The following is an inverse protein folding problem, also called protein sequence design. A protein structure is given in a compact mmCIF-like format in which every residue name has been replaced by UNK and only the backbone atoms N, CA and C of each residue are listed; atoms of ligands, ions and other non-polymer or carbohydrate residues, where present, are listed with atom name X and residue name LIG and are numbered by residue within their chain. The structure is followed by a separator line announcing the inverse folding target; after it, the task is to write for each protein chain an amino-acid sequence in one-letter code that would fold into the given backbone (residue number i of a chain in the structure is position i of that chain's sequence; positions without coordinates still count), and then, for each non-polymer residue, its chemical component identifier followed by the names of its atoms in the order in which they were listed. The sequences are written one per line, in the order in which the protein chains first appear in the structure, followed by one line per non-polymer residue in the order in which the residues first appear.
data_IF_695344952134
#
_entry.id   IF_695344952134
#
_cell.length_a   1.000
_cell.length_b   1.000
_cell.length_c   1.000
_cell.angle_alpha   90.00
_cell.angle_beta   90.00
_cell.angle_gamma   90.00
#
_symmetry.space_group_name_H-M   'P 1'
#
loop_
_entity.id
_entity.type
_entity.pdbx_description
1 polymer ?
#
# COMPACT_ATOMS: atom_id res chain seq x y z
N UNK A 1 5.15 -55.39 -13.77
CA UNK A 1 5.87 -53.93 -14.30
C UNK A 1 4.72 -52.46 -14.40
N UNK A 2 3.56 -52.76 -14.78
CA UNK A 2 2.85 -51.73 -14.68
C UNK A 2 2.20 -51.37 -13.82
N UNK A 3 1.79 -51.82 -12.69
CA UNK A 3 1.71 -51.57 -11.27
C UNK A 3 3.19 -51.14 -10.96
N UNK A 4 3.83 -51.15 -11.35
CA UNK A 4 4.91 -50.82 -10.55
C UNK A 4 5.49 -49.33 -11.13
N UNK A 5 5.40 -48.80 -12.31
CA UNK A 5 5.15 -47.69 -12.93
C UNK A 5 3.81 -46.89 -12.77
N UNK A 6 2.88 -47.37 -12.56
CA UNK A 6 1.83 -46.27 -12.59
C UNK A 6 1.37 -45.62 -10.97
N UNK A 7 2.26 -46.46 -9.77
CA UNK A 7 2.24 -46.24 -8.38
C UNK A 7 2.86 -44.98 -8.13
N UNK A 8 3.71 -45.18 -8.53
CA UNK A 8 4.63 -43.35 -8.52
C UNK A 8 3.79 -42.39 -8.82
N UNK A 9 3.40 -42.25 -10.18
CA UNK A 9 2.63 -41.19 -10.77
C UNK A 9 1.63 -40.79 -10.19
N UNK A 10 0.81 -42.06 -9.32
CA UNK A 10 -0.49 -41.57 -8.45
C UNK A 10 0.15 -40.92 -6.93
N UNK A 11 0.77 -41.12 -6.78
CA UNK A 11 1.59 -40.66 -5.68
C UNK A 11 1.95 -39.33 -6.04
N UNK A 12 2.74 -39.19 -6.87
CA UNK A 12 2.71 -37.58 -7.07
C UNK A 12 1.63 -36.69 -7.04
N UNK A 13 0.53 -37.17 -7.98
CA UNK A 13 -1.12 -36.84 -8.18
C UNK A 13 -1.60 -36.05 -6.63
N UNK A 14 -1.58 -37.13 -6.11
CA UNK A 14 -2.11 -37.24 -4.61
C UNK A 14 -1.61 -35.62 -3.78
N UNK A 15 -0.08 -36.28 -3.89
CA UNK A 15 0.89 -35.02 -3.17
C UNK A 15 0.00 -33.52 -3.77
N UNK A 16 0.46 -33.40 -5.10
CA UNK A 16 -0.38 -31.81 -5.45
C UNK A 16 -1.62 -32.14 -5.47
N UNK A 17 -2.44 -32.39 -5.04
CA UNK A 17 -3.46 -32.35 -4.83
C UNK A 17 -3.91 -31.81 -3.37
N UNK A 18 -3.08 -32.62 -2.69
CA UNK A 18 -2.74 -32.11 -0.81
C UNK A 18 -1.93 -30.66 -0.88
N UNK A 19 -1.40 -30.65 -1.52
CA UNK A 19 -0.49 -29.16 -1.65
C UNK A 19 -1.14 -28.02 -1.84
N UNK A 20 -2.07 -28.25 -3.47
CA UNK A 20 -3.14 -27.35 -3.91
C UNK A 20 -3.95 -27.08 -2.99
N UNK A 21 -4.59 -27.95 -2.15
CA UNK A 21 -5.31 -27.99 -1.33
C UNK A 21 -5.26 -26.92 -0.11
N UNK A 22 -3.85 -27.31 0.52
CA UNK A 22 -3.22 -26.28 1.71
C UNK A 22 -2.97 -24.86 1.49
N UNK A 23 -2.65 -24.78 0.08
CA UNK A 23 -2.54 -23.53 -0.18
C UNK A 23 -3.55 -22.61 -0.44
N UNK A 24 -4.85 -23.40 -1.17
CA UNK A 24 -6.13 -22.71 -1.21
C UNK A 24 -6.55 -22.58 -0.08
N UNK A 25 -6.68 -23.20 1.10
CA UNK A 25 -7.15 -23.15 2.62
C UNK A 25 -6.09 -21.84 2.84
N UNK A 26 -4.57 -21.93 2.83
CA UNK A 26 -4.39 -20.57 3.26
C UNK A 26 -4.99 -19.49 2.74
N UNK A 27 -4.69 -19.25 1.11
CA UNK A 27 -5.61 -18.51 0.30
C UNK A 27 -6.71 -17.78 0.97
N UNK A 28 -7.37 -18.65 1.37
CA UNK A 28 -8.91 -18.57 1.62
C UNK A 28 -9.39 -17.88 3.05
N UNK A 29 -8.10 -18.36 4.24
CA UNK A 29 -7.56 -17.71 5.09
C UNK A 29 -7.57 -16.07 5.10
N UNK A 30 -6.83 -15.70 4.58
CA UNK A 30 -5.63 -14.39 4.15
C UNK A 30 -6.72 -13.53 3.48
N UNK A 31 -8.06 -14.17 2.87
CA UNK A 31 -8.87 -13.29 2.20
C UNK A 31 -9.55 -13.34 3.08
N UNK A 32 -10.19 -13.83 3.75
CA UNK A 32 -11.71 -13.36 4.48
C UNK A 32 -10.06 -12.28 5.91
N UNK A 33 -9.04 -12.53 6.30
CA UNK A 33 -8.42 -11.72 7.19
C UNK A 33 -8.36 -10.21 6.85
N UNK A 34 -8.12 -10.36 5.57
CA UNK A 34 -7.83 -9.19 5.00
C UNK A 34 -9.49 -8.35 4.72
N UNK A 35 -10.60 -8.76 5.10
CA UNK A 35 -11.75 -8.43 4.74
C UNK A 35 -12.17 -8.04 6.29
N UNK A 36 -11.74 -8.99 7.15
CA UNK A 36 -12.10 -8.58 8.91
C UNK A 36 -11.48 -7.23 8.97
N UNK A 37 -10.15 -7.06 8.86
CA UNK A 37 -9.53 -5.88 8.66
C UNK A 37 -10.48 -4.75 7.67
N UNK A 38 -10.61 -4.92 6.97
CA UNK A 38 -10.98 -3.51 6.03
C UNK A 38 -12.24 -3.04 6.44
N UNK A 39 -13.06 -4.05 7.09
CA UNK A 39 -14.44 -4.16 7.56
C UNK A 39 -14.60 -3.17 8.75
N UNK A 40 -13.31 -3.88 10.01
CA UNK A 40 -13.58 -2.73 11.20
C UNK A 40 -12.51 -1.57 10.79
N UNK A 41 -11.47 -1.14 9.95
CA UNK A 41 -11.33 0.13 9.84
C UNK A 41 -12.51 0.95 9.33
N UNK A 42 -13.29 0.40 8.35
CA UNK A 42 -14.45 0.96 7.69
C UNK A 42 -15.38 1.98 8.69
N UNK A 43 -15.22 1.12 9.98
CA UNK A 43 -16.26 1.28 11.08
C UNK A 43 -15.49 2.23 11.91
N UNK A 44 -14.53 2.65 12.21
CA UNK A 44 -13.70 3.64 13.20
C UNK A 44 -13.71 4.63 12.65
N UNK A 45 -14.10 5.57 13.88
CA UNK A 45 -14.67 7.20 13.56
C UNK A 45 -14.01 7.88 14.72
N UNK A 46 -14.38 9.15 14.76
CA UNK A 46 -13.48 10.16 15.82
C UNK A 46 -11.85 9.75 15.87
N UNK A 47 -11.38 9.94 17.40
CA UNK A 47 -10.10 9.39 17.66
C UNK A 47 -9.14 8.29 17.18
N UNK A 48 -10.53 7.71 16.65
CA UNK A 48 -9.95 6.18 16.07
C UNK A 48 -9.87 6.57 14.20
N UNK A 49 -10.04 7.87 13.69
CA UNK A 49 -10.09 7.76 12.62
C UNK A 49 -8.62 7.80 12.05
N UNK A 50 -8.23 7.88 10.73
CA UNK A 50 -6.75 7.67 10.57
C UNK A 50 -6.33 9.20 10.03
N UNK A 51 -7.07 10.42 10.64
CA UNK A 51 -6.98 11.68 10.52
C UNK A 51 -6.38 12.62 11.58
N UNK A 52 -6.75 11.13 12.86
CA UNK A 52 -6.05 11.57 14.18
C UNK A 52 -4.72 10.97 14.35
N UNK A 53 -4.45 10.58 13.46
CA UNK A 53 -3.16 9.81 13.48
C UNK A 53 -2.03 10.64 13.65
N UNK A 54 -1.01 10.13 14.44
CA UNK A 54 0.60 10.70 14.73
C UNK A 54 1.14 10.37 13.49
N UNK A 55 1.32 10.97 12.48
CA UNK A 55 1.76 10.82 11.41
C UNK A 55 3.61 10.10 11.57
N UNK A 56 4.44 10.80 12.78
CA UNK A 56 5.83 10.61 12.67
C UNK A 56 5.73 8.57 13.14
N UNK A 57 4.97 8.29 13.42
CA UNK A 57 4.85 7.11 14.09
C UNK A 57 4.39 6.42 12.61
N UNK A 58 4.28 6.54 11.44
CA UNK A 58 3.69 6.11 10.42
C UNK A 58 4.88 5.57 9.61
N UNK A 59 5.92 5.95 9.84
CA UNK A 59 7.70 5.12 9.15
C UNK A 59 7.93 3.90 10.14
N UNK A 60 8.15 3.15 9.26
CA UNK A 60 8.80 1.95 9.59
C UNK A 60 10.49 2.62 9.99
N UNK A 61 11.00 2.54 11.77
CA UNK A 61 12.22 2.87 11.89
C UNK A 61 13.32 2.53 11.34
N UNK A 62 14.23 3.40 10.79
CA UNK A 62 15.18 3.25 10.01
C UNK A 62 16.51 2.24 10.71
N UNK A 63 16.37 2.11 11.87
CA UNK A 63 16.82 0.52 12.80
C UNK A 63 16.36 -0.87 12.36
N UNK A 64 15.33 -1.06 11.96
CA UNK A 64 14.71 -2.04 11.38
C UNK A 64 15.35 -2.48 9.78
N UNK A 65 15.68 -1.27 8.77
CA UNK A 65 16.81 -1.25 8.18
C UNK A 65 18.51 -2.01 8.15
N UNK A 66 18.75 -2.35 9.68
CA UNK A 66 19.86 -2.43 10.07
C UNK A 66 20.86 -1.22 10.09
N UNK A 67 21.54 -1.36 11.72
CA UNK A 67 22.52 -0.34 11.59
C UNK A 67 23.84 -1.38 11.17
N UNK A 68 24.03 -1.99 10.25
CA UNK A 68 24.90 -2.93 9.65
C UNK A 68 25.09 -4.01 10.35
N UNK A 69 24.79 -5.01 10.32
CA UNK A 69 24.94 -6.42 10.76
C UNK A 69 25.44 -6.83 9.63
N UNK A 70 26.96 -7.00 9.46
CA UNK A 70 27.61 -7.76 8.39
C UNK A 70 26.79 -8.71 7.49
N UNK A 71 26.79 -8.74 6.28
CA UNK A 71 25.83 -9.67 5.31
C UNK A 71 23.87 -8.84 5.09
N UNK A 72 24.42 -7.81 4.02
CA UNK A 72 23.17 -7.33 2.84
C UNK A 72 22.04 -8.70 2.83
N UNK A 73 21.24 -8.54 3.50
CA UNK A 73 20.15 -9.39 2.88
C UNK A 73 19.32 -8.29 2.11
N UNK A 74 19.55 -7.45 1.32
CA UNK A 74 19.10 -6.96 0.15
C UNK A 74 19.54 -7.42 -0.66
N UNK A 75 20.24 -8.64 -0.92
CA UNK A 75 20.69 -9.61 -1.77
C UNK A 75 19.94 -11.00 -2.17
N UNK A 76 19.28 -11.16 -0.55
CA UNK A 76 18.03 -12.38 -1.20
C UNK A 76 17.21 -12.03 -2.20
N UNK A 77 16.54 -10.40 -1.86
CA UNK A 77 15.94 -9.70 -2.88
C UNK A 77 16.23 -9.53 -3.93
N UNK A 78 17.59 -9.57 -4.64
CA UNK A 78 18.28 -9.23 -5.81
C UNK A 78 18.83 -7.25 -5.71
N UNK A 79 18.71 -6.76 -4.80
CA UNK A 79 19.12 -5.72 -4.39
C UNK A 79 20.55 -5.71 -3.88
N UNK A 80 21.63 -5.17 -4.83
CA UNK A 80 22.92 -5.38 -4.11
C UNK A 80 23.02 -3.42 -4.01
N UNK A 81 23.01 -3.04 -2.70
CA UNK A 81 22.96 -1.99 -2.50
C UNK A 81 24.73 -1.65 -2.26
N UNK A 82 25.52 -0.73 -2.36
CA UNK A 82 26.78 -0.08 -2.66
C UNK A 82 26.85 0.64 -0.91
N UNK A 83 25.64 1.38 -0.51
CA UNK A 83 25.71 2.22 0.46
C UNK A 83 24.29 2.21 1.24
N UNK A 84 24.33 1.52 2.13
CA UNK A 84 22.84 1.50 2.64
C UNK A 84 22.25 2.90 3.50
N UNK A 85 23.22 3.50 3.20
CA UNK A 85 23.29 5.39 4.12
C UNK A 85 22.40 5.92 3.07
N UNK A 86 21.89 5.63 2.36
CA UNK A 86 20.78 6.51 1.18
C UNK A 86 19.36 5.42 1.39
N UNK A 87 19.30 4.27 2.12
CA UNK A 87 17.95 4.11 2.53
C UNK A 87 17.96 4.63 4.14
N UNK A 88 18.19 5.09 4.66
CA UNK A 88 17.98 5.40 5.88
C UNK A 88 17.43 6.90 5.80
N UNK A 89 16.27 6.97 6.26
CA UNK A 89 14.92 7.95 6.10
C UNK A 89 15.87 9.24 7.09
N UNK A 90 15.83 10.27 6.87
CA UNK A 90 16.40 11.41 7.34
C UNK A 90 16.01 11.64 8.73
N UNK A 91 16.17 11.25 10.30
CA UNK A 91 15.50 11.09 11.31
C UNK A 91 16.17 12.06 12.25
N UNK A 92 15.06 13.03 12.29
CA UNK A 92 15.81 14.46 12.79
C UNK A 92 15.22 14.88 14.16
N UNK A 93 14.32 13.69 14.64
CA UNK A 93 13.18 14.29 15.78
C UNK A 93 13.16 12.78 17.25
N UNK A 94 13.69 13.19 18.56
CA UNK A 94 13.45 12.31 19.53
C UNK A 94 12.23 11.25 19.95
N UNK A 95 11.27 11.78 19.14
CA UNK A 95 10.04 10.77 18.91
C UNK A 95 10.03 9.50 18.49
N UNK A 96 10.39 8.96 17.64
CA UNK A 96 10.43 7.69 16.48
C UNK A 96 10.74 6.83 17.57
N UNK A 97 12.30 7.37 18.75
CA UNK A 97 13.21 6.49 19.62
C UNK A 97 12.06 5.94 20.85
N UNK A 98 10.78 6.15 20.68
CA UNK A 98 10.03 5.76 21.95
C UNK A 98 8.93 4.83 20.98
N UNK A 99 8.57 4.56 20.21
CA UNK A 99 8.20 3.41 19.42
C UNK A 99 8.64 1.95 19.14
N UNK A 100 10.38 2.15 19.29
CA UNK A 100 11.33 1.32 19.79
C UNK A 100 10.64 0.23 20.51
N UNK A 101 9.65 -0.76 20.05
CA UNK A 101 9.48 -1.91 20.92
C UNK A 101 8.77 -2.97 20.26
N UNK A 102 8.94 -2.65 18.94
CA UNK A 102 8.11 -3.98 18.43
C UNK A 102 8.25 -5.37 18.69
N UNK A 103 8.01 -5.75 19.73
CA UNK A 103 8.31 -6.90 20.28
C UNK A 103 7.79 -7.97 19.41
N UNK A 104 7.75 -7.74 18.28
CA UNK A 104 7.37 -9.27 17.42
C UNK A 104 8.24 -10.66 17.41
N UNK A 105 9.66 -10.05 18.11
CA UNK A 105 10.51 -11.04 17.90
C UNK A 105 10.64 -11.95 19.03
N UNK A 106 9.46 -11.65 20.17
CA UNK A 106 8.88 -12.41 21.47
C UNK A 106 7.98 -13.35 21.15
N UNK A 107 7.25 -14.09 19.77
CA UNK A 107 6.69 -15.22 20.21
C UNK A 107 5.09 -14.71 20.93
N UNK A 108 5.16 -13.72 20.83
CA UNK A 108 4.08 -13.09 21.65
C UNK A 108 2.58 -13.10 20.09
N UNK A 109 1.61 -13.82 20.47
CA UNK A 109 0.44 -13.96 19.91
C UNK A 109 -1.20 -12.45 20.28
N UNK A 110 -0.03 -11.75 20.65
CA UNK A 110 -0.66 -10.61 21.35
C UNK A 110 -0.84 -9.26 20.18
N UNK A 111 -1.38 -8.30 20.17
CA UNK A 111 -0.67 -7.36 19.28
C UNK A 111 -0.40 -6.38 20.16
N UNK A 112 0.50 -6.16 21.00
CA UNK A 112 0.79 -5.51 21.60
C UNK A 112 1.52 -4.04 20.56
N UNK A 113 0.80 -3.51 19.73
CA UNK A 113 1.27 -2.53 19.35
C UNK A 113 1.56 -1.30 20.02
N UNK A 114 2.58 0.03 20.04
CA UNK A 114 2.25 0.59 20.78
C UNK A 114 1.13 1.79 21.28
N UNK A 115 0.46 2.29 22.70
CA UNK A 115 -0.60 2.69 22.59
C UNK A 115 -1.01 4.20 21.91
N UNK A 116 -0.18 4.77 21.53
CA UNK A 116 -0.32 5.99 20.42
C UNK A 116 -1.38 6.01 18.85
N UNK A 117 -1.00 4.55 18.43
CA UNK A 117 -1.60 4.30 17.29
C UNK A 117 -2.98 3.84 17.59
N UNK A 118 -3.91 4.63 17.59
CA UNK A 118 -5.40 3.58 17.60
C UNK A 118 -5.96 3.13 15.92
N UNK A 119 -6.29 3.97 15.04
CA UNK A 119 -6.78 3.28 13.76
C UNK A 119 -5.71 2.09 13.10
N UNK A 120 -4.87 2.53 12.99
CA UNK A 120 -3.65 0.99 12.11
C UNK A 120 -3.33 0.36 12.98
N UNK A 121 -3.48 0.41 14.15
CA UNK A 121 -3.72 -0.83 15.59
C UNK A 121 -4.56 -1.45 15.34
N UNK A 122 -5.72 -0.70 15.97
CA UNK A 122 -7.09 -1.50 15.78
C UNK A 122 -6.94 -2.94 14.58
N UNK A 123 -6.96 -2.36 13.72
CA UNK A 123 -6.99 -2.70 12.13
C UNK A 123 -5.66 -3.74 11.91
N UNK A 124 -4.27 -3.58 12.34
CA UNK A 124 -3.87 -4.93 12.47
C UNK A 124 -3.87 -6.08 13.41
N UNK A 125 -4.55 -5.60 14.61
CA UNK A 125 -4.56 -6.38 15.37
C UNK A 125 -5.91 -7.39 15.39
N UNK A 126 -7.03 -6.90 14.88
CA UNK A 126 -8.03 -7.69 13.78
C UNK A 126 -7.15 -8.59 13.02
N UNK A 127 -6.54 -8.03 12.27
CA UNK A 127 -6.15 -8.80 11.20
C UNK A 127 -5.48 -10.42 11.91
N UNK A 128 -4.40 -9.68 12.51
CA UNK A 128 -3.44 -10.60 13.47
C UNK A 128 -4.34 -12.16 14.13
N UNK A 129 -5.31 -11.14 14.56
CA UNK A 129 -6.14 -12.25 15.68
C UNK A 129 -6.76 -12.72 14.42
N UNK A 130 -7.62 -12.63 13.63
CA UNK A 130 -7.96 -12.89 12.45
C UNK A 130 -7.06 -14.66 11.42
N UNK A 131 -5.61 -14.49 11.81
CA UNK A 131 -5.19 -14.99 11.19
C UNK A 131 -5.16 -16.55 11.55
N UNK A 132 -5.35 -17.27 12.85
CA UNK A 132 -5.26 -18.65 12.95
C UNK A 132 -6.05 -19.28 11.92
N UNK A 133 -5.15 -20.27 11.79
CA UNK A 133 -3.63 -21.38 12.70
C UNK A 133 -2.37 -20.27 11.93
N UNK A 134 -2.44 -19.78 10.45
CA UNK A 134 -1.64 -19.07 10.31
C UNK A 134 -0.91 -17.96 11.27
N UNK A 135 0.39 -17.82 10.95
CA UNK A 135 1.23 -16.77 11.85
C UNK A 135 2.41 -15.82 11.18
N UNK A 136 2.29 -15.09 11.33
CA UNK A 136 3.48 -13.86 10.35
C UNK A 136 4.72 -13.93 11.18
N UNK A 137 5.88 -14.36 10.47
CA UNK A 137 7.27 -14.61 10.39
C UNK A 137 7.63 -13.43 9.99
N UNK A 138 7.92 -12.50 11.41
CA UNK A 138 8.84 -10.88 11.29
C UNK A 138 10.11 -10.65 10.73
N UNK A 139 11.14 -12.03 10.31
CA UNK A 139 12.53 -12.47 10.43
C UNK A 139 12.44 -12.93 8.93
N UNK A 140 11.06 -12.82 7.88
CA UNK A 140 11.23 -13.73 6.40
C UNK A 140 11.59 -12.68 5.13
N UNK A 141 11.51 -11.60 5.50
CA UNK A 141 11.92 -10.35 4.65
C UNK A 141 10.52 -10.49 3.62
N UNK A 142 8.99 -11.06 4.04
CA UNK A 142 7.87 -10.96 3.18
C UNK A 142 7.11 -10.27 3.78
N UNK A 143 6.73 -11.59 4.89
CA UNK A 143 5.26 -10.87 6.13
C UNK A 143 5.22 -9.52 5.99
N UNK A 144 4.18 -9.04 5.61
CA UNK A 144 3.71 -7.40 5.96
C UNK A 144 2.17 -7.58 6.04
N UNK A 145 1.63 -6.79 6.82
CA UNK A 145 0.37 -6.30 6.53
C UNK A 145 0.51 -4.66 6.14
N UNK A 146 -0.45 -4.10 4.89
CA UNK A 146 -0.25 -2.89 4.47
C UNK A 146 -1.65 -2.04 4.52
N UNK A 147 -1.71 -0.91 5.54
CA UNK A 147 -2.99 -0.46 5.32
C UNK A 147 -2.95 0.81 5.32
N UNK A 148 -3.97 1.78 4.14
CA UNK A 148 -4.28 2.53 3.23
C UNK A 148 -5.68 3.36 3.40
N UNK A 149 -5.59 4.48 4.28
CA UNK A 149 -6.78 5.12 3.97
C UNK A 149 -6.98 5.89 2.80
N UNK A 150 -7.79 6.39 2.00
CA UNK A 150 -8.16 7.42 0.75
C UNK A 150 -9.05 8.04 0.60
N UNK A 151 -9.15 9.48 0.51
CA UNK A 151 -10.04 10.37 0.26
C UNK A 151 -10.34 10.03 -1.21
N UNK A 152 -11.35 10.19 -1.69
CA UNK A 152 -12.27 10.22 -2.94
C UNK A 152 -13.06 11.47 -2.83
N UNK A 153 -12.48 12.42 -3.74
CA UNK A 153 -13.14 13.48 -4.22
C UNK A 153 -14.06 13.19 -5.64
N UNK A 154 -15.47 13.53 -5.94
CA UNK A 154 -15.88 14.06 -7.49
C UNK A 154 -15.06 15.52 -8.04
N UNK A 155 -14.73 14.85 -8.65
CA UNK A 155 -14.09 16.44 -9.32
C UNK A 155 -14.93 16.71 -11.35
N UNK A 156 -15.70 17.57 -11.40
CA UNK A 156 -16.38 18.28 -11.88
C UNK A 156 -15.34 18.42 -13.58
N UNK A 157 -15.16 18.24 -14.95
CA UNK A 157 -14.33 19.11 -15.47
C UNK A 157 -15.24 19.79 -16.53
N UNK A 158 -15.25 21.17 -16.24
CA UNK A 158 -15.97 22.05 -17.01
C UNK A 158 -15.01 22.40 -18.35
N UNK A 159 -15.61 22.35 -19.38
CA UNK A 159 -15.17 22.56 -20.66
C UNK A 159 -15.18 23.87 -20.91
N UNK A 160 -16.06 25.10 -20.29
CA UNK A 160 -16.12 25.84 -20.46
C UNK A 160 -14.99 26.72 -19.93
N UNK A 161 -14.58 27.03 -18.57
CA UNK A 161 -13.59 27.00 -17.71
C UNK A 161 -12.25 26.42 -18.33
N UNK A 162 -11.41 27.22 -18.62
CA UNK A 162 -9.86 26.90 -18.93
C UNK A 162 -9.14 26.70 -17.73
N UNK A 163 -9.50 26.54 -16.66
CA UNK A 163 -8.87 26.30 -14.99
C UNK A 163 -9.13 24.40 -15.18
N UNK A 164 -7.71 23.92 -16.18
CA UNK A 164 -7.62 22.84 -15.93
C UNK A 164 -7.00 22.47 -14.61
N UNK A 165 -8.14 21.48 -13.56
CA UNK A 165 -8.53 21.02 -12.27
C UNK A 165 -7.21 19.82 -12.02
N UNK A 166 -7.58 19.10 -13.08
CA UNK A 166 -6.70 17.70 -13.17
C UNK A 166 -5.70 18.11 -14.29
N UNK A 167 -4.14 17.46 -14.27
CA UNK A 167 -3.60 17.76 -15.83
C UNK A 167 -3.59 16.86 -16.89
N UNK A 168 -3.64 17.07 -17.63
CA UNK A 168 -4.36 16.50 -19.16
C UNK A 168 -3.17 14.91 -19.30
N UNK A 169 -2.25 14.82 -18.45
CA UNK A 169 -1.84 13.79 -17.82
C UNK A 169 -2.64 12.48 -17.43
N UNK A 170 -2.88 13.17 -16.41
CA UNK A 170 -3.86 12.56 -15.23
C UNK A 170 -5.25 12.06 -15.73
N UNK A 171 -5.86 13.04 -16.76
CA UNK A 171 -6.88 13.13 -17.09
C UNK A 171 -6.87 12.07 -18.27
N UNK A 172 -6.26 11.72 -19.19
CA UNK A 172 -5.63 10.31 -20.19
C UNK A 172 -5.74 9.56 -20.08
N UNK A 173 -4.59 9.30 -18.17
CA UNK A 173 -4.30 8.25 -17.72
C UNK A 173 -6.05 7.34 -17.02
N UNK A 174 -6.82 8.53 -16.97
CA UNK A 174 -7.61 7.16 -15.92
C UNK A 174 -8.99 7.34 -16.80
N UNK A 175 -9.26 8.57 -17.68
CA UNK A 175 -10.45 8.70 -18.71
C UNK A 175 -10.40 9.57 -19.17
N UNK A 176 -10.17 9.35 -21.03
CA UNK A 176 -9.84 11.13 -21.47
C UNK A 176 -11.23 11.60 -21.90
N UNK A 177 -12.47 11.11 -21.86
CA UNK A 177 -14.26 11.23 -22.53
C UNK A 177 -14.76 11.70 -21.28
N UNK A 178 -14.02 11.64 -19.61
CA UNK A 178 -15.12 11.74 -18.78
C UNK A 178 -15.01 13.42 -18.70
N UNK A 179 -16.44 13.94 -18.70
CA UNK A 179 -16.67 15.08 -17.77
C UNK A 179 -16.48 15.33 -16.14
N UNK A 180 -16.63 13.64 -15.57
CA UNK A 180 -16.98 14.24 -14.05
C UNK A 180 -15.90 12.38 -14.11
N UNK A 181 -15.02 12.94 -13.43
CA UNK A 181 -13.78 11.74 -12.63
C UNK A 181 -13.59 11.41 -10.79
N UNK A 182 -13.92 10.49 -10.99
CA UNK A 182 -13.91 10.85 -9.01
C UNK A 182 -11.92 10.68 -9.18
N UNK A 183 -11.30 11.26 -8.34
CA UNK A 183 -10.10 12.01 -7.80
C UNK A 183 -9.72 11.52 -6.66
N UNK A 184 -8.72 10.63 -6.20
CA UNK A 184 -8.01 10.37 -4.95
C UNK A 184 -7.42 11.81 -4.38
N UNK A 185 -8.62 12.39 -3.54
CA UNK A 185 -7.61 14.10 -2.91
C UNK A 185 -7.09 13.96 -1.38
N UNK A 186 -6.71 12.56 -1.07
CA UNK A 186 -5.89 11.96 -0.02
C UNK A 186 -5.36 10.93 0.18
N UNK A 187 -4.41 10.58 0.78
CA UNK A 187 -4.25 9.51 1.31
C UNK A 187 -3.24 9.46 2.80
N UNK A 188 -3.90 8.52 3.59
CA UNK A 188 -3.37 8.26 4.65
C UNK A 188 -2.69 6.69 5.10
N UNK A 189 -1.72 7.12 6.02
CA UNK A 189 -1.02 8.50 6.38
C UNK A 189 -0.42 9.52 5.66
N UNK A 190 -0.14 10.41 6.12
CA UNK A 190 -0.35 11.67 4.66
C UNK A 190 1.30 11.82 4.61
N UNK A 191 2.16 11.63 5.30
CA UNK A 191 3.23 11.23 5.16
C UNK A 191 4.08 9.87 4.59
N UNK A 192 3.03 9.38 4.44
CA UNK A 192 3.52 8.00 3.51
C UNK A 192 2.42 7.83 2.66
N UNK A 193 2.18 8.63 1.77
CA UNK A 193 1.19 8.57 0.50
C UNK A 193 1.50 8.44 -0.75
N UNK A 194 3.03 8.24 -1.05
CA UNK A 194 3.62 8.43 -2.22
C UNK A 194 5.08 7.57 -2.04
N UNK A 195 5.70 7.28 -3.41
CA UNK A 195 6.58 6.87 -3.95
C UNK A 195 7.72 7.37 -4.34
N UNK A 196 8.52 8.20 -3.60
CA UNK A 196 9.15 9.35 -4.57
C UNK A 196 10.52 9.09 -5.04
N UNK A 197 10.76 7.63 -4.53
CA UNK A 197 12.25 6.75 -5.31
C UNK A 197 11.85 5.88 -6.16
N UNK A 198 12.70 5.68 -7.17
CA UNK A 198 12.50 4.82 -8.39
C UNK A 198 13.98 4.38 -8.50
N UNK A 199 14.32 2.62 -8.73
CA UNK A 199 14.78 2.00 -8.93
C UNK A 199 15.81 2.21 -10.60
N UNK A 200 16.71 2.97 -10.46
CA UNK A 200 17.00 2.91 -12.14
C UNK A 200 18.19 1.88 -12.68
N UNK A 201 18.23 0.54 -11.57
CA UNK A 201 19.37 0.21 -12.17
C UNK A 201 19.93 -0.82 -13.18
N UNK A 202 20.52 -0.23 -14.40
CA UNK A 202 20.50 -1.06 -15.37
C UNK A 202 22.16 -1.88 -14.88
N UNK A 203 22.04 -2.48 -13.83
CA UNK A 203 23.53 -3.34 -13.44
C UNK A 203 23.14 -3.95 -12.35
N UNK A 204 24.70 -4.75 -11.82
CA UNK A 204 24.37 -5.36 -10.55
C UNK A 204 24.30 -4.90 -8.95
N UNK A 205 24.11 -3.58 -9.14
CA UNK A 205 24.23 -2.15 -7.87
C UNK A 205 22.91 -1.55 -8.61
N UNK A 206 21.36 -1.63 -7.73
CA UNK A 206 20.45 -0.61 -8.02
C UNK A 206 21.20 0.73 -7.29
N UNK A 207 20.45 1.57 -8.49
CA UNK A 207 20.95 2.92 -7.97
C UNK A 207 19.71 3.56 -7.75
N UNK A 208 19.24 4.68 -6.47
CA UNK A 208 17.86 4.90 -6.60
C UNK A 208 18.06 6.65 -6.98
N UNK A 209 17.09 7.08 -7.84
CA UNK A 209 16.98 8.09 -7.69
C UNK A 209 15.45 9.01 -7.20
N UNK A 210 15.40 10.24 -7.03
CA UNK A 210 14.39 10.91 -7.27
C UNK A 210 13.45 10.46 -8.23
N UNK A 211 12.22 9.56 -8.38
CA UNK A 211 11.03 9.53 -9.65
C UNK A 211 10.73 10.75 -10.13
N UNK A 212 10.21 10.53 -11.22
CA UNK A 212 9.14 11.59 -11.86
C UNK A 212 7.93 11.53 -11.04
N UNK A 213 7.20 12.33 -10.62
CA UNK A 213 6.79 12.46 -9.09
C UNK A 213 5.34 11.61 -9.46
N UNK A 214 4.81 10.77 -8.92
CA UNK A 214 3.74 9.89 -8.65
C UNK A 214 2.68 11.30 -8.11
N UNK A 215 1.83 11.33 -8.70
CA UNK A 215 0.56 12.87 -8.45
C UNK A 215 0.18 12.38 -7.01
N UNK A 216 1.06 13.84 -6.15
CA UNK A 216 0.57 13.82 -4.53
C UNK A 216 -0.87 14.18 -4.42
N UNK A 217 -1.39 12.48 -3.69
CA UNK A 217 -3.06 12.95 -3.74
C UNK A 217 -3.82 14.39 -2.85
N UNK A 218 -2.86 14.91 -2.41
CA UNK A 218 -2.79 16.52 -1.78
C UNK A 218 -3.04 17.65 -2.45
N UNK A 219 -1.99 17.54 -4.04
CA UNK A 219 -1.54 18.74 -4.74
C UNK A 219 -2.59 17.79 -5.96
N UNK A 220 -3.67 17.97 -6.09
CA UNK A 220 -4.38 17.66 -7.22
C UNK A 220 -3.96 18.63 -8.65
N UNK A 221 -3.93 19.72 -8.56
CA UNK A 221 -3.90 20.28 -9.78
C UNK A 221 -2.06 20.18 -10.11
N UNK A 222 -1.18 19.39 -9.09
CA UNK A 222 0.01 19.71 -9.15
C UNK A 222 1.05 21.06 -9.16
N UNK A 223 0.54 22.13 -8.78
CA UNK A 223 0.59 23.57 -8.52
C UNK A 223 2.35 23.26 -7.93
N UNK A 224 2.46 22.32 -6.96
CA UNK A 224 3.36 22.43 -5.81
C UNK A 224 3.23 23.26 -4.81
N UNK A 225 2.20 23.34 -4.28
CA UNK A 225 1.85 24.03 -2.91
C UNK A 225 0.06 23.81 -3.08
N UNK A 226 -0.44 23.54 -1.28
CA UNK A 226 -1.26 23.19 -1.08
C UNK A 226 -2.28 24.50 -1.33
N UNK A 227 -3.56 24.24 -2.26
CA UNK A 227 -4.31 24.74 -2.07
C UNK A 227 -5.45 25.55 -0.84
N UNK A 228 -5.33 26.16 -0.21
CA UNK A 228 -6.33 26.41 1.37
C UNK A 228 -7.13 27.33 1.15
N UNK A 229 -7.53 27.93 -0.11
CA UNK A 229 -8.58 29.08 -0.65
C UNK A 229 -8.64 28.53 -2.05
N UNK A 230 -9.97 28.80 -2.10
CA UNK A 230 -10.46 29.88 -3.64
C UNK A 230 -9.90 30.60 -3.71
N UNK A 231 -8.71 30.99 -4.24
CA UNK A 231 -7.75 32.25 -4.36
C UNK A 231 -8.38 33.27 -4.75
N UNK A 232 -8.69 34.39 -4.03
CA UNK A 232 -9.93 35.48 -4.16
C UNK A 232 -9.94 35.95 -5.78
N UNK A 233 -10.53 35.64 -6.57
CA UNK A 233 -10.59 35.90 -7.78
C UNK A 233 -9.49 35.35 -9.19
N UNK A 234 -9.10 34.14 -8.86
CA UNK A 234 -8.16 33.40 -9.98
C UNK A 234 -8.22 31.91 -9.47
N UNK A 235 -8.57 31.29 -11.11
CA UNK A 235 -8.40 30.16 -11.97
C UNK A 235 -9.01 28.90 -10.45
N UNK A 236 -8.10 28.48 -9.44
CA UNK A 236 -9.03 27.62 -8.59
C UNK A 236 -9.82 27.53 -7.71
N UNK A 237 -11.12 26.86 -8.17
CA UNK A 237 -12.43 26.84 -7.98
C UNK A 237 -12.26 25.27 -6.39
N UNK A 238 -11.29 25.04 -6.11
CA UNK A 238 -11.40 24.05 -5.01
C UNK A 238 -10.03 24.27 -4.39
N UNK A 239 -10.17 23.69 -2.62
CA UNK A 239 -9.33 23.58 -1.56
C UNK A 239 -8.84 22.29 -1.46
N UNK A 240 -7.46 22.04 -1.10
CA UNK A 240 -7.20 20.54 -0.87
C UNK A 240 -6.46 20.29 0.25
N UNK A 241 -6.99 19.44 0.87
CA UNK A 241 -7.08 18.66 1.91
C UNK A 241 -5.69 18.72 2.96
N UNK A 242 -5.60 19.06 4.38
CA UNK A 242 -4.26 18.53 4.72
C UNK A 242 -3.62 17.42 4.58
N UNK A 243 -2.09 17.64 4.40
CA UNK A 243 -1.43 16.81 4.32
C UNK A 243 -0.63 16.76 3.29
N UNK A 244 -0.39 17.39 1.98
CA UNK A 244 0.66 17.80 1.26
C UNK A 244 2.21 17.93 1.84
N UNK A 245 3.05 17.26 1.40
CA UNK A 245 4.36 17.38 1.66
C UNK A 245 5.38 17.39 0.48
N UNK A 246 6.13 18.12 0.79
CA UNK A 246 6.95 18.88 -0.29
C UNK A 246 7.95 17.57 -1.37
N UNK A 247 7.74 17.45 -2.20
CA UNK A 247 8.69 16.72 -3.04
C UNK A 247 10.37 16.90 -2.46
N UNK A 248 10.86 15.42 -2.20
CA UNK A 248 12.29 15.57 -2.01
C UNK A 248 13.35 16.10 -3.35
N UNK A 249 14.20 16.82 -3.02
CA UNK A 249 15.49 16.85 -4.12
C UNK A 249 16.45 16.17 -3.95
N UNK A 250 16.21 14.92 -2.81
CA UNK A 250 17.49 14.19 -2.77
C UNK A 250 16.68 12.96 -2.47
N UNK A 251 17.47 11.76 -2.81
CA UNK A 251 17.33 10.39 -1.87
C UNK A 251 17.02 10.70 -0.71
N UNK A 252 18.08 11.00 -0.08
CA UNK A 252 17.86 11.09 1.88
C UNK A 252 16.18 11.28 2.47
N UNK A 253 16.00 12.72 1.68
CA UNK A 253 15.10 13.17 1.90
C UNK A 253 14.08 13.00 1.62
N UNK A 254 13.86 12.14 0.58
CA UNK A 254 12.92 11.27 -0.02
C UNK A 254 11.72 10.35 0.67
N UNK A 255 10.11 10.55 0.18
CA UNK A 255 9.64 9.30 1.05
C UNK A 255 10.00 7.82 0.44
N UNK A 256 9.89 7.49 0.92
CA UNK A 256 9.88 6.02 0.72
C UNK A 256 9.25 4.56 1.18
N UNK A 257 8.33 4.97 1.32
CA UNK A 257 7.12 4.14 2.51
C UNK A 257 5.88 5.02 1.55
N UNK A 258 4.93 3.77 1.28
CA UNK A 258 3.51 3.77 1.08
C UNK A 258 2.02 3.13 1.70
N UNK A 259 1.65 3.93 2.85
CA UNK A 259 0.96 3.43 3.58
C UNK A 259 1.36 2.58 4.78
N UNK A 260 0.70 2.57 5.68
CA UNK A 260 1.04 2.40 6.88
C UNK A 260 1.34 0.72 6.24
N UNK A 261 2.40 0.41 7.29
CA UNK A 261 3.49 -1.20 6.96
C UNK A 261 3.65 -1.60 8.25
N UNK A 262 3.17 -2.87 8.71
CA UNK A 262 2.86 -3.51 10.14
C UNK A 262 4.58 -4.15 10.30
N UNK A 263 5.48 -4.33 9.37
CA UNK A 263 6.80 -5.27 9.34
C UNK A 263 7.74 -4.30 8.76
N UNK A 264 7.33 -3.93 7.61
CA UNK A 264 8.07 -2.85 6.67
C UNK A 264 8.66 -4.00 5.63
N UNK A 265 8.38 -4.88 5.34
CA UNK A 265 9.12 -5.73 4.59
C UNK A 265 8.84 -6.20 3.30
N UNK A 266 7.66 -5.46 3.23
CA UNK A 266 6.83 -5.20 1.76
C UNK A 266 7.75 -4.84 0.68
N UNK A 267 8.70 -4.93 -0.11
CA UNK A 267 9.36 -3.56 -1.04
C UNK A 267 8.59 -3.80 -2.64
N UNK A 268 8.49 -2.44 -3.05
CA UNK A 268 7.26 -2.32 -4.35
C UNK A 268 8.60 -2.67 -5.38
N UNK A 269 8.01 -3.85 -5.96
CA UNK A 269 9.27 -3.91 -7.19
C UNK A 269 9.62 -2.46 -8.33
N UNK A 270 10.63 -2.78 -8.53
CA UNK A 270 11.39 -1.30 -9.42
C UNK A 270 11.59 -0.32 -8.76
N UNK A 271 11.03 -0.34 -7.69
CA UNK A 271 11.00 1.47 -6.83
C UNK A 271 12.16 1.28 -5.68
N UNK A 272 12.12 2.20 -4.71
CA UNK A 272 12.97 1.99 -3.98
C UNK A 272 12.11 2.23 -2.33
N UNK A 273 10.52 1.77 -2.26
CA UNK A 273 9.64 2.18 -1.21
C UNK A 273 9.49 0.88 -0.85
N UNK A 274 8.77 0.90 0.15
CA UNK A 274 8.26 0.37 1.16
C UNK A 274 6.59 0.31 1.42
N UNK A 275 6.21 -0.71 1.35
CA UNK A 275 4.44 -0.82 1.59
C UNK A 275 3.92 -0.83 0.16
N UNK A 276 2.14 -0.47 0.22
CA UNK A 276 1.59 -0.42 -0.88
C UNK A 276 1.63 -0.48 -2.17
N UNK A 277 1.70 -1.81 -3.41
CA UNK A 277 1.78 -1.44 -4.62
C UNK A 277 0.67 -0.93 -5.29
N UNK A 278 -0.30 -0.69 -4.66
CA UNK A 278 -1.45 0.35 -5.39
C UNK A 278 -0.64 1.63 -5.15
N UNK A 279 -0.78 2.02 -6.22
CA UNK A 279 -0.40 3.76 -6.63
C UNK A 279 -1.83 4.52 -6.60
N UNK A 280 -1.64 5.89 -6.51
CA UNK A 280 -2.85 6.67 -6.82
C UNK A 280 -3.79 6.49 -7.95
N UNK A 281 -2.62 6.11 -9.16
CA UNK A 281 -3.51 5.98 -10.18
C UNK A 281 -4.12 4.61 -10.34
N UNK A 282 -3.83 3.73 -9.90
CA UNK A 282 -3.99 2.37 -10.05
C UNK A 282 -5.99 2.20 -9.43
N UNK A 283 -5.41 3.28 -7.58
CA UNK A 283 -6.87 2.94 -6.99
C UNK A 283 -7.98 4.33 -8.42
N UNK A 284 -7.58 5.21 -8.74
CA UNK A 284 -8.20 5.79 -9.72
C UNK A 284 -8.80 5.77 -10.76
N UNK A 285 -8.00 4.58 -11.56
CA UNK A 285 -8.69 3.53 -12.76
C UNK A 285 -9.83 2.57 -12.16
N UNK A 286 -9.01 2.20 -11.04
CA UNK A 286 -10.35 0.88 -10.33
C UNK A 286 -11.70 1.57 -10.15
N UNK A 287 -11.88 2.84 -9.53
CA UNK A 287 -12.93 3.55 -9.02
C UNK A 287 -13.45 4.58 -10.46
N UNK A 288 -12.91 4.30 -11.83
CA UNK A 288 -13.35 4.77 -13.01
C UNK A 288 -13.44 4.29 -14.27
N UNK A 289 -13.81 2.76 -13.65
CA UNK A 289 -13.25 1.70 -14.60
C UNK A 289 -14.50 1.94 -15.73
N UNK A 290 -14.07 1.45 -17.05
CA UNK A 290 -15.04 2.45 -18.09
C UNK A 290 -16.35 1.19 -17.95
N UNK A 291 -16.04 -0.23 -17.30
CA UNK A 291 -17.45 -1.50 -17.38
C UNK A 291 -18.35 -0.92 -16.29
N UNK A 292 -17.86 -0.06 -15.75
CA UNK A 292 -19.02 1.11 -14.82
C UNK A 292 -19.74 1.96 -15.51
N UNK A 293 -20.82 1.23 -16.47
CA UNK A 293 -21.46 2.02 -17.86
C UNK A 293 -22.62 2.14 -16.93
N UNK A 294 -22.49 3.16 -15.84
CA UNK A 294 -23.20 4.55 -16.21
C UNK A 294 -23.06 5.10 -16.08
N UNK A 295 -24.09 4.71 -17.82
CA UNK A 295 -24.17 5.71 -18.99
C UNK A 295 -25.03 6.87 -19.31
N UNK A 296 -25.23 7.22 -17.89
CA UNK A 296 -25.97 7.74 -17.73
C UNK A 296 -25.19 8.72 -16.63
N UNK A 297 -24.63 9.82 -17.55
CA UNK A 297 -23.44 10.73 -16.21
C UNK A 297 -24.51 11.66 -14.97
N UNK A 298 -25.59 11.63 -15.60
CA UNK A 298 -26.70 11.95 -14.35
C UNK A 298 -26.84 11.01 -12.96
N UNK A 299 -26.33 9.79 -13.11
CA UNK A 299 -25.71 8.33 -11.89
C UNK A 299 -24.60 9.03 -11.69
N UNK A 300 -23.30 9.10 -12.32
CA UNK A 300 -22.20 9.32 -11.88
C UNK A 300 -22.40 10.54 -11.20
N UNK A 301 -23.04 11.59 -11.32
CA UNK A 301 -22.87 12.97 -10.96
C UNK A 301 -23.99 12.25 -9.62
N UNK A 302 -24.58 11.55 -9.38
CA UNK A 302 -24.87 11.03 -7.66
C UNK A 302 -24.10 10.45 -6.63
N UNK A 303 -22.43 9.69 -7.22
CA UNK A 303 -21.78 9.58 -6.24
C UNK A 303 -21.13 10.58 -5.52
N UNK A 304 -21.22 10.34 -4.08
CA UNK A 304 -21.26 11.03 -3.13
C UNK A 304 -19.36 11.20 -3.05
N UNK A 305 -18.91 12.04 -2.32
CA UNK A 305 -17.73 11.75 -1.70
C UNK A 305 -17.28 10.70 -1.02
N UNK A 306 -16.16 10.03 -1.11
CA UNK A 306 -16.31 8.79 -0.58
C UNK A 306 -15.05 8.39 0.48
N UNK A 307 -14.92 8.48 1.36
CA UNK A 307 -13.30 7.43 1.80
C UNK A 307 -13.80 6.19 1.33
N UNK A 308 -12.41 5.36 1.11
CA UNK A 308 -12.06 4.14 1.15
C UNK A 308 -10.66 3.74 1.95
N UNK A 309 -10.97 2.43 2.28
CA UNK A 309 -9.99 1.52 3.46
C UNK A 309 -9.53 0.34 2.67
N UNK A 310 -8.02 0.40 1.62
CA UNK A 310 -7.38 -0.52 1.41
C UNK A 310 -6.45 -1.31 2.81
N UNK A 311 -6.38 -2.83 2.45
CA UNK A 311 -5.98 -3.33 3.39
C UNK A 311 -5.63 -4.86 2.98
N UNK A 312 -3.71 -4.57 2.56
CA UNK A 312 -3.24 -5.54 2.14
C UNK A 312 -2.85 -6.14 3.15
N UNK A 313 -2.47 -7.69 2.56
CA UNK A 313 -1.45 -8.84 3.20
C UNK A 313 -0.71 -9.57 2.07
N UNK A 314 0.57 -9.47 2.97
CA UNK A 314 1.93 -10.38 1.75
C UNK A 314 1.89 -11.15 3.18
N UNK A 315 2.06 -12.58 2.59
CA UNK A 315 2.69 -13.73 3.61
C UNK A 315 3.08 -14.98 3.03
N UNK A 316 4.45 -14.97 3.33
CA UNK A 316 4.76 -16.14 2.68
C UNK A 316 4.92 -17.50 3.06
N UNK A 317 4.36 -18.90 2.03
CA UNK A 317 3.77 -20.06 1.91
C UNK A 317 4.93 -20.70 1.82
N UNK A 318 5.00 -21.54 3.18
CA UNK A 318 5.51 -23.15 3.31
C UNK A 318 4.47 -23.90 2.80
N UNK A 319 5.18 -24.91 1.54
CA UNK A 319 4.86 -25.72 1.22
C UNK A 319 5.15 -26.91 2.20
N UNK A 320 3.97 -27.50 2.11
CA UNK A 320 3.86 -28.65 2.85
C UNK A 320 4.85 -29.48 2.89
N UNK A 321 4.81 -29.92 2.00
CA UNK A 321 5.76 -31.96 0.98
C UNK A 321 7.44 -31.12 1.14
N UNK A 322 7.55 -29.71 1.05
CA UNK A 322 9.05 -29.20 1.17
C UNK A 322 10.03 -30.08 -0.20
N UNK A 323 9.03 -30.38 -1.23
CA UNK A 323 9.78 -31.73 -2.09
C UNK A 323 10.41 -30.74 -3.25
N UNK A 324 11.81 -31.05 -3.54
CA UNK A 324 12.92 -30.78 -4.55
C UNK A 324 12.44 -30.74 -6.02
N UNK A 325 11.45 -31.45 -6.17
CA UNK A 325 10.56 -32.02 -7.15
C UNK A 325 9.84 -30.82 -8.31
N UNK A 326 8.88 -30.66 -7.14
CA UNK A 326 8.02 -29.75 -7.76
C UNK A 326 8.08 -28.16 -7.71
N UNK A 327 9.64 -28.07 -6.51
CA UNK A 327 10.31 -26.91 -6.36
C UNK A 327 9.92 -25.75 -7.67
N UNK A 328 10.78 -26.55 -9.46
CA UNK A 328 10.70 -26.08 -10.51
C UNK A 328 9.43 -25.64 -11.04
N UNK A 329 8.55 -25.99 -10.64
CA UNK A 329 7.45 -25.51 -11.59
C UNK A 329 7.19 -24.63 -10.58
N UNK A 330 7.25 -24.65 -9.19
CA UNK A 330 6.81 -23.06 -8.88
C UNK A 330 8.15 -22.25 -8.71
N UNK A 331 9.51 -22.50 -9.04
CA UNK A 331 10.68 -21.78 -9.60
C UNK A 331 9.86 -21.10 -10.67
N UNK A 332 9.43 -21.31 -11.81
CA UNK A 332 9.40 -21.03 -12.59
C UNK A 332 8.66 -19.71 -13.09
N UNK A 333 7.39 -19.57 -11.82
CA UNK A 333 6.28 -18.70 -11.63
C UNK A 333 7.17 -17.51 -11.40
N UNK A 334 7.45 -17.57 -9.96
CA UNK A 334 7.86 -17.55 -8.78
C UNK A 334 9.45 -16.59 -8.84
N UNK A 335 10.00 -17.58 -9.19
CA UNK A 335 11.64 -17.53 -9.12
C UNK A 335 12.58 -17.56 -7.49
N UNK A 336 11.33 -17.91 -6.45
CA UNK A 336 11.78 -18.15 -5.15
C UNK A 336 10.98 -19.57 -4.97
N UNK A 337 11.42 -19.87 -3.79
CA UNK A 337 11.57 -21.06 -3.15
C UNK A 337 10.11 -21.56 -2.07
N UNK A 338 9.78 -20.27 -1.92
CA UNK A 338 8.18 -19.37 -0.98
C UNK A 338 7.91 -18.81 -1.85
N UNK A 339 6.84 -19.30 -2.14
CA UNK A 339 5.88 -18.23 -2.75
C UNK A 339 5.32 -17.69 -2.14
N UNK A 340 5.10 -16.22 -2.31
CA UNK A 340 4.54 -15.30 -1.41
C UNK A 340 2.91 -15.21 -2.23
N UNK A 341 2.29 -15.27 -1.06
CA UNK A 341 0.58 -14.97 -1.07
C UNK A 341 0.28 -13.65 -0.77
N UNK A 342 -0.65 -12.44 -2.03
CA UNK A 342 -0.84 -11.59 -1.96
C UNK A 342 -2.41 -11.37 -1.70
N UNK A 343 -3.34 -10.76 -0.69
CA UNK A 343 -4.82 -10.33 -0.87
C UNK A 343 -4.80 -9.41 -0.25
N UNK A 344 -6.02 -8.98 -1.11
CA UNK A 344 -6.26 -7.50 -0.66
C UNK A 344 -7.99 -7.16 -0.30
N UNK A 345 -8.18 -6.45 0.74
CA UNK A 345 -9.73 -5.85 0.44
C UNK A 345 -10.10 -4.47 0.48
N UNK A 346 -10.89 -3.86 -0.28
CA UNK A 346 -11.37 -2.31 -0.26
C UNK A 346 -12.46 -2.27 0.24
N UNK A 347 -12.51 -1.23 1.57
CA UNK A 347 -14.37 -1.10 1.99
C UNK A 347 -14.62 0.59 2.05
N UNK A 348 -15.58 0.90 2.23
CA UNK A 348 -15.93 2.31 2.16
C UNK A 348 -15.46 2.58 3.80
N UNK A 349 -15.26 3.44 3.66
CA UNK A 349 -14.71 4.45 5.00
C UNK A 349 -15.01 6.09 5.14
N UNK A 350 -16.04 6.06 5.70
CA UNK A 350 -16.67 7.17 6.06
C UNK A 350 -15.65 8.75 6.58
N UNK A 351 -15.15 7.95 7.67
CA UNK A 351 -14.21 8.95 8.45
C UNK A 351 -13.06 9.65 7.99
N UNK A 352 -12.62 9.62 6.47
CA UNK A 352 -11.77 9.76 5.73
C UNK A 352 -12.72 10.75 4.51
N UNK A 353 -13.88 10.62 4.42
CA UNK A 353 -14.55 11.23 3.17
C UNK A 353 -14.19 12.37 3.52
N UNK A 354 -13.83 13.39 2.38
CA UNK A 354 -13.95 14.95 2.19
C UNK A 354 -14.58 15.41 2.32
N UNK A 355 -14.90 16.52 2.93
CA UNK A 355 -16.34 17.50 3.08
C UNK A 355 -16.27 18.40 2.39
N UNK A 356 -17.32 18.39 1.53
CA UNK A 356 -17.60 19.52 0.42
C UNK A 356 -16.75 21.08 0.65
N UNK A 357 -17.58 21.44 2.06
CA UNK A 357 -16.82 22.71 2.66
C UNK A 357 -15.22 23.27 2.95
N UNK A 358 -14.95 22.02 3.21
CA UNK A 358 -13.59 21.41 2.92
C UNK A 358 -12.93 21.96 1.88
N UNK A 359 -13.22 21.17 0.98
CA UNK A 359 -13.06 21.38 -0.35
C UNK A 359 -13.34 22.49 -1.35
N UNK A 360 -14.09 23.50 -0.95
CA UNK A 360 -14.60 24.59 -1.57
C UNK A 360 -15.64 24.38 -2.74
N UNK A 361 -15.76 23.10 -2.66
CA UNK A 361 -16.55 22.35 -3.71
C UNK A 361 -18.45 22.65 -3.76
N UNK A 362 -18.96 23.57 -4.30
CA UNK A 362 -20.69 23.55 -4.47
C UNK A 362 -21.43 22.86 -4.29
#
# INVERSE_FOLDING_TARGET
VEMALITPILIIMLMGMVEIGWFANNYLTLLDVTRAGARHGAVLQDQYSPLFWNNDASYVPAQWFGSAPDSNNFEEQGLFLGDTSILAMPYTGDAATQLVQRNARGGQRGCNLPVESQFYREVACVMMASMEPLSFDAENNTDDIIISGFSIARITDSPVDSTVIISDATRNAINPSASTLNVVVGRYPTNTNECDVRNTGTGAVPIFQVAARERDPFDINESGSRDLTPADGGTSVFSELAGMDNISGSVSTAEKQVGFSVFGQHWIPGTGCIGSVWQVADIERLINLPNYELTDEQRRSQLPFQGLILVEIYWEHDLLLKFPLFNPVVNIFSGDLSPTISVWAVFPMPSVEPNASQMGLP
#
